data_IF_159368091611
#
_entry.id   IF_159368091611
#
_cell.length_a   1.000
_cell.length_b   1.000
_cell.length_c   1.000
_cell.angle_alpha   90.00
_cell.angle_beta   90.00
_cell.angle_gamma   90.00
#
_symmetry.space_group_name_H-M   'P 1'
#
loop_
_entity.id
_entity.type
_entity.pdbx_description
1 polymer ?
#
# COMPACT_ATOMS: atom_id res chain seq x y z
N UNK A 1 0.42 -21.99 18.06
CA UNK A 1 0.60 -20.65 17.99
C UNK A 1 0.48 -20.26 16.34
N UNK A 2 -0.53 -19.24 15.67
CA UNK A 2 -0.79 -19.29 14.31
C UNK A 2 0.53 -17.85 14.50
N UNK A 3 1.99 -18.48 13.83
CA UNK A 3 2.94 -17.40 13.38
C UNK A 3 3.00 -16.78 12.56
N UNK A 4 2.75 -15.23 12.42
CA UNK A 4 3.08 -14.17 11.58
C UNK A 4 4.53 -14.29 11.15
N UNK A 5 4.38 -13.90 9.92
CA UNK A 5 6.19 -13.73 9.69
C UNK A 5 5.87 -12.43 8.61
N UNK A 6 6.82 -11.85 8.30
CA UNK A 6 7.43 -10.91 7.06
C UNK A 6 8.36 -11.62 6.56
N UNK A 7 7.95 -11.50 4.56
CA UNK A 7 8.76 -11.85 3.93
C UNK A 7 8.76 -11.19 2.76
N UNK A 8 9.78 -10.97 1.58
CA UNK A 8 9.38 -10.73 0.33
C UNK A 8 8.64 -10.96 -0.36
N UNK A 9 7.95 -10.58 -1.17
CA UNK A 9 7.26 -11.15 -2.67
C UNK A 9 7.79 -12.19 -3.62
N UNK A 10 7.60 -12.71 -3.88
CA UNK A 10 8.12 -14.03 -5.02
C UNK A 10 6.88 -13.57 -6.29
N UNK A 11 7.19 -13.88 -7.50
CA UNK A 11 6.37 -13.95 -8.62
C UNK A 11 5.34 -14.95 -8.97
N UNK A 12 5.18 -15.88 -7.72
CA UNK A 12 3.78 -16.60 -7.40
C UNK A 12 2.83 -16.38 -6.07
N UNK A 13 2.88 -15.08 -5.68
CA UNK A 13 2.21 -14.66 -5.13
C UNK A 13 1.31 -13.29 -5.32
N UNK A 14 1.28 -13.03 -6.69
CA UNK A 14 0.50 -12.04 -7.09
C UNK A 14 -0.56 -12.27 -7.30
N UNK A 15 -1.21 -14.08 -7.30
CA UNK A 15 -2.84 -13.94 -7.13
C UNK A 15 -3.12 -13.91 -5.40
N UNK A 16 -2.53 -14.22 -4.62
CA UNK A 16 -2.74 -14.12 -3.03
C UNK A 16 -2.54 -12.74 -2.81
N UNK A 17 -1.68 -11.54 -3.00
CA UNK A 17 -1.67 -10.17 -3.18
C UNK A 17 -2.90 -9.46 -3.67
N UNK A 18 -3.44 -10.10 -4.90
CA UNK A 18 -4.83 -9.07 -6.02
C UNK A 18 -5.91 -9.86 -5.20
N UNK A 19 -6.31 -11.06 -4.67
CA UNK A 19 -7.32 -11.03 -3.53
C UNK A 19 -7.23 -9.99 -2.21
N UNK A 20 -5.82 -10.07 -1.69
CA UNK A 20 -6.07 -9.59 -0.35
C UNK A 20 -6.24 -8.03 -0.84
N UNK A 21 -6.17 -7.36 -1.70
CA UNK A 21 -5.55 -6.59 -1.85
C UNK A 21 -7.30 -5.78 -2.34
N UNK A 22 -8.11 -6.75 -2.87
CA UNK A 22 -9.07 -6.35 -3.45
C UNK A 22 -10.38 -6.82 -1.67
N UNK A 23 -10.28 -7.72 -1.33
CA UNK A 23 -11.09 -7.41 0.37
C UNK A 23 -10.54 -6.08 1.23
N UNK A 24 -9.49 -5.86 0.57
CA UNK A 24 -8.77 -4.08 1.55
C UNK A 24 -9.65 -3.21 1.06
N UNK A 25 -9.48 -3.26 -0.31
CA UNK A 25 -9.99 -2.18 -1.29
C UNK A 25 -11.27 -2.00 -1.01
N UNK A 26 -11.88 -3.32 -0.79
CA UNK A 26 -14.08 -3.63 -0.62
C UNK A 26 -14.58 -2.52 0.94
N UNK A 27 -13.45 -2.62 1.77
CA UNK A 27 -13.46 -2.52 3.13
C UNK A 27 -13.05 -1.42 3.67
N UNK A 28 -11.88 -0.86 2.76
CA UNK A 28 -11.42 1.02 2.61
C UNK A 28 -12.56 1.60 2.14
N UNK A 29 -12.49 1.58 0.85
CA UNK A 29 -13.10 2.95 -0.35
C UNK A 29 -14.57 2.04 -0.83
N UNK A 30 -15.34 1.19 0.00
CA UNK A 30 -16.72 1.41 -0.54
C UNK A 30 -17.72 2.10 0.09
N UNK A 31 -17.40 2.56 0.94
CA UNK A 31 -18.05 3.95 0.95
C UNK A 31 -18.02 5.32 0.65
N UNK A 32 -16.62 5.15 -0.48
CA UNK A 32 -15.54 6.48 -0.77
C UNK A 32 -16.01 6.51 -2.46
N UNK A 33 -15.76 4.73 -2.90
CA UNK A 33 -16.08 4.87 -4.02
C UNK A 33 -17.35 4.03 -4.71
N UNK A 34 -18.23 3.91 -4.01
CA UNK A 34 -19.28 3.14 -3.80
C UNK A 34 -19.16 1.50 -4.39
N UNK A 35 -19.48 0.37 -3.64
CA UNK A 35 -19.43 -1.66 -4.16
C UNK A 35 -19.42 -1.12 -5.88
N UNK A 36 -20.22 -0.86 -6.49
CA UNK A 36 -20.77 -1.26 -7.53
C UNK A 36 -19.66 -0.58 -8.84
N UNK A 37 -18.53 0.50 -8.26
CA UNK A 37 -17.29 0.82 -8.81
C UNK A 37 -16.43 -0.07 -8.96
N UNK A 38 -15.85 -0.02 -7.03
CA UNK A 38 -14.97 -1.05 -7.07
C UNK A 38 -15.37 -3.09 -7.84
N UNK A 39 -16.72 -3.13 -7.77
CA UNK A 39 -17.10 -4.49 -8.48
C UNK A 39 -16.33 -4.38 -10.22
N UNK A 40 -16.76 -3.21 -10.86
CA UNK A 40 -15.91 -3.22 -12.00
C UNK A 40 -14.27 -3.42 -12.23
N UNK A 41 -13.47 -3.26 -10.99
CA UNK A 41 -12.24 -3.54 -10.93
C UNK A 41 -12.00 -5.30 -11.28
N UNK A 42 -11.63 -5.39 -12.71
CA UNK A 42 -11.05 -6.65 -12.88
C UNK A 42 -10.21 -7.57 -12.35
N UNK A 43 -10.44 -8.53 -12.04
CA UNK A 43 -9.22 -9.64 -11.09
C UNK A 43 -8.00 -9.46 -12.32
N UNK A 44 -8.42 -9.76 -13.44
CA UNK A 44 -7.10 -10.21 -14.54
C UNK A 44 -6.68 -8.70 -14.41
N UNK A 45 -6.86 -7.64 -14.79
CA UNK A 45 -6.29 -6.74 -14.67
C UNK A 45 -5.44 -6.29 -13.40
N UNK A 46 -5.89 -5.84 -11.74
CA UNK A 46 -5.24 -6.30 -11.02
C UNK A 46 -4.09 -7.24 -10.97
N UNK A 47 -4.18 -8.46 -11.13
CA UNK A 47 -3.47 -9.99 -11.53
C UNK A 47 -2.03 -9.10 -12.46
N UNK A 48 -2.23 -9.08 -13.10
CA UNK A 48 -1.33 -8.40 -14.67
C UNK A 48 -0.50 -7.55 -13.93
N UNK A 49 -0.74 -6.37 -13.52
CA UNK A 49 -0.60 -5.44 -12.46
C UNK A 49 0.62 -6.06 -11.56
N UNK A 50 0.57 -6.73 -10.33
CA UNK A 50 1.40 -7.19 -9.55
C UNK A 50 2.07 -8.47 -10.08
N UNK A 51 1.80 -9.20 -11.39
CA UNK A 51 2.78 -9.97 -12.17
C UNK A 51 3.87 -8.56 -12.68
N UNK A 52 3.36 -7.80 -13.41
CA UNK A 52 4.72 -6.83 -14.21
C UNK A 52 5.30 -6.18 -13.32
N UNK A 53 4.80 -5.78 -11.42
CA UNK A 53 5.65 -5.25 -11.02
C UNK A 53 6.68 -6.41 -10.15
N UNK A 54 6.15 -7.49 -10.11
CA UNK A 54 7.04 -8.79 -9.28
C UNK A 54 8.30 -8.95 -10.32
N UNK A 55 8.08 -8.54 -11.68
CA UNK A 55 9.12 -9.09 -12.85
C UNK A 55 10.10 -7.70 -12.77
N UNK A 56 10.01 -6.63 -12.53
CA UNK A 56 10.48 -5.29 -11.98
C UNK A 56 11.67 -5.95 -11.19
N UNK A 57 13.06 -4.95 -11.83
CA UNK A 57 14.06 -4.71 -10.89
C UNK A 57 13.80 -3.54 -9.81
N UNK A 58 13.99 -3.81 -8.54
CA UNK A 58 14.22 -2.93 -7.50
C UNK A 58 13.47 -3.61 -6.02
N UNK A 59 12.86 -2.39 -5.33
CA UNK A 59 12.43 -2.73 -4.09
C UNK A 59 10.78 -3.62 -4.55
N UNK A 60 11.05 -5.43 -3.81
CA UNK A 60 10.12 -6.10 -3.61
C UNK A 60 9.08 -5.51 -2.32
N UNK A 61 7.37 -5.95 -2.98
CA UNK A 61 6.31 -5.69 -1.71
C UNK A 61 6.89 -6.25 -0.90
N UNK A 62 7.11 -5.98 0.56
CA UNK A 62 7.04 -6.78 1.69
C UNK A 62 5.57 -7.45 1.91
N UNK A 63 5.73 -8.76 2.23
CA UNK A 63 3.97 -9.32 2.59
C UNK A 63 4.79 -9.60 3.85
N UNK A 64 3.27 -9.53 4.44
CA UNK A 64 2.53 -9.83 6.05
C UNK A 64 2.14 -11.41 6.22
N UNK A 65 2.45 -12.51 6.32
CA UNK A 65 1.59 -13.67 6.17
C UNK A 65 1.38 -14.21 7.22
N UNK A 66 0.21 -14.59 7.76
CA UNK A 66 -0.23 -15.63 8.99
C UNK A 66 -0.41 -17.18 8.27
N UNK A 67 0.46 -17.79 9.03
CA UNK A 67 0.23 -19.74 8.25
C UNK A 67 0.44 -19.53 6.99
N UNK A 68 1.02 -19.08 6.48
CA UNK A 68 1.16 -18.77 4.80
C UNK A 68 -0.13 -18.10 3.62
N UNK A 69 -0.56 -17.49 4.63
CA UNK A 69 -1.60 -16.76 3.81
C UNK A 69 -1.39 -15.38 4.29
N UNK A 70 -1.24 -14.85 2.71
CA UNK A 70 -1.01 -13.22 3.01
C UNK A 70 -1.49 -12.80 3.01
N UNK A 71 -1.88 -11.36 4.34
CA UNK A 71 -2.79 -10.86 5.20
C UNK A 71 -2.58 -9.44 5.05
N UNK A 72 -1.29 -8.95 4.30
CA UNK A 72 -0.90 -7.73 3.88
C UNK A 72 0.23 -7.73 3.23
N UNK A 73 0.31 -6.40 2.57
CA UNK A 73 1.50 -5.97 2.01
C UNK A 73 1.45 -4.88 1.81
N UNK A 74 3.15 -4.00 2.15
CA UNK A 74 3.70 -2.69 1.59
C UNK A 74 4.59 -2.62 0.23
N UNK A 75 4.61 -1.95 -0.55
CA UNK A 75 4.97 -2.19 -1.79
C UNK A 75 5.72 -0.82 -1.73
N UNK A 76 6.99 -0.11 -2.34
CA UNK A 76 7.37 1.50 -2.38
C UNK A 76 8.17 1.13 -3.40
N UNK A 77 8.56 2.17 -3.89
CA UNK A 77 9.67 2.23 -5.12
C UNK A 77 10.67 3.80 -4.84
N UNK A 78 11.83 3.56 -4.71
CA UNK A 78 12.70 4.84 -4.51
C UNK A 78 12.32 5.89 -5.70
N UNK A 79 12.35 7.18 -5.46
CA UNK A 79 12.27 8.10 -6.29
C UNK A 79 13.26 9.08 -5.98
N UNK A 80 13.75 9.94 -6.60
CA UNK A 80 14.63 11.54 -6.74
C UNK A 80 13.61 12.27 -7.07
N UNK A 81 14.11 13.25 -5.96
CA UNK A 81 14.08 14.54 -5.86
C UNK A 81 15.52 15.52 -5.89
N UNK A 82 15.55 15.65 -7.08
CA UNK A 82 16.75 16.04 -7.74
C UNK A 82 18.03 14.98 -7.46
N UNK A 83 18.54 15.13 -6.51
CA UNK A 83 19.41 14.18 -6.29
C UNK A 83 19.63 13.45 -5.06
N UNK A 84 18.58 13.22 -4.42
CA UNK A 84 18.63 12.96 -2.75
C UNK A 84 17.26 12.07 -3.19
N UNK A 85 17.52 10.31 -2.70
CA UNK A 85 17.15 9.83 -2.73
C UNK A 85 15.66 9.46 -1.73
N UNK A 86 14.34 9.52 -1.86
CA UNK A 86 13.34 9.88 -0.97
C UNK A 86 12.40 8.12 -1.67
N UNK A 87 11.81 8.09 -0.55
CA UNK A 87 10.46 6.81 -0.78
C UNK A 87 9.31 7.09 -1.04
N UNK A 88 8.32 6.31 -2.19
CA UNK A 88 7.04 6.56 -2.38
C UNK A 88 6.70 5.14 -2.10
N UNK A 89 5.41 5.41 -1.01
CA UNK A 89 4.80 4.59 -0.96
C UNK A 89 3.87 3.95 -1.81
N UNK A 90 3.45 2.87 -2.94
CA UNK A 90 2.85 2.69 -3.90
C UNK A 90 1.65 1.74 -3.62
N UNK A 91 1.75 0.84 -2.80
CA UNK A 91 0.70 -0.03 -2.10
C UNK A 91 1.01 -0.34 -0.33
N UNK A 92 -0.12 -0.42 0.06
CA UNK A 92 -0.08 -0.55 1.52
C UNK A 92 -1.59 -1.31 1.50
N UNK A 93 -2.20 -2.57 2.37
CA UNK A 93 -3.20 -2.60 2.21
C UNK A 93 -2.96 -3.91 3.42
N UNK A 94 -4.08 -4.38 4.40
CA UNK A 94 -3.84 -5.41 5.06
C UNK A 94 -5.46 -6.25 5.19
N UNK A 95 -5.70 -6.95 5.13
CA UNK A 95 -6.73 -7.72 4.65
C UNK A 95 -8.11 -7.35 6.23
N UNK A 96 -9.12 -6.96 5.65
CA UNK A 96 -9.82 -6.48 7.04
C UNK A 96 -10.26 -6.92 8.36
N UNK A 97 -9.89 -8.37 8.10
CA UNK A 97 -10.02 -9.57 9.45
C UNK A 97 -9.05 -9.32 10.42
N UNK A 98 -8.05 -8.59 9.22
CA UNK A 98 -6.71 -8.37 10.07
C UNK A 98 -6.59 -6.65 10.97
N UNK A 99 -7.48 -6.12 10.87
CA UNK A 99 -7.08 -4.59 10.94
C UNK A 99 -6.79 -4.65 12.87
N UNK A 100 -6.60 -3.44 13.43
CA UNK A 100 -6.96 -2.95 14.68
C UNK A 100 -5.90 -3.86 15.71
N UNK A 101 -5.19 -5.16 14.91
CA UNK A 101 -4.39 -6.05 16.18
C UNK A 101 -2.66 -5.75 15.58
N UNK A 102 -1.90 -4.49 15.27
CA UNK A 102 -1.14 -4.12 15.37
C UNK A 102 -0.12 -4.66 14.14
N UNK A 103 -0.59 -5.54 13.16
CA UNK A 103 -0.19 -5.66 12.01
C UNK A 103 0.50 -4.33 11.11
N UNK A 104 0.02 -3.58 10.79
CA UNK A 104 -0.28 -2.61 10.19
C UNK A 104 1.39 -1.66 10.61
N UNK A 105 1.06 -1.78 11.91
CA UNK A 105 2.40 -0.85 12.57
C UNK A 105 3.59 -2.12 12.12
N UNK A 106 3.80 -3.56 12.63
CA UNK A 106 4.65 -4.39 11.89
C UNK A 106 5.57 -4.16 10.69
N UNK A 107 4.05 -4.12 9.74
CA UNK A 107 4.64 -4.04 8.25
C UNK A 107 5.48 -2.72 8.06
N UNK A 108 4.70 -1.92 8.66
CA UNK A 108 5.51 -0.54 8.27
C UNK A 108 6.84 -0.21 9.12
N UNK A 109 6.95 -0.52 10.18
CA UNK A 109 8.14 -0.58 10.83
C UNK A 109 9.49 -1.35 9.99
N UNK A 110 9.26 -2.65 9.57
CA UNK A 110 10.07 -3.26 8.89
C UNK A 110 10.28 -2.24 7.49
N UNK A 111 9.44 -1.99 6.90
CA UNK A 111 9.54 -1.57 5.26
C UNK A 111 10.17 0.46 5.81
N UNK A 112 9.85 0.51 6.73
CA UNK A 112 10.88 1.95 7.01
C UNK A 112 12.18 1.88 7.09
N UNK A 113 12.50 0.26 8.15
CA UNK A 113 13.86 0.37 8.20
C UNK A 113 14.76 -0.07 6.65
N UNK A 114 14.13 -0.77 5.72
CA UNK A 114 14.32 -1.17 4.08
C UNK A 114 15.01 0.27 3.68
N UNK A 115 14.04 1.33 3.79
CA UNK A 115 13.64 2.64 2.70
C UNK A 115 15.10 3.53 3.45
N UNK A 116 15.24 3.58 4.82
CA UNK A 116 16.76 3.69 5.40
C UNK A 116 17.92 3.20 4.96
N UNK A 117 17.90 2.09 5.05
CA UNK A 117 18.86 1.10 4.17
C UNK A 117 19.00 1.74 2.94
N UNK A 118 18.31 1.89 2.10
CA UNK A 118 18.15 2.63 0.91
C UNK A 118 18.77 3.85 0.74
N UNK A 119 18.75 4.26 1.75
CA UNK A 119 19.58 6.00 1.93
C UNK A 119 18.52 7.13 1.71
N UNK A 120 16.94 6.34 2.22
CA UNK A 120 15.83 7.07 2.02
C UNK A 120 15.81 7.96 3.50
N UNK A 121 15.31 9.86 3.30
CA UNK A 121 15.48 10.19 4.81
C UNK A 121 13.99 10.66 4.54
N UNK A 122 13.13 10.95 3.74
CA UNK A 122 11.63 10.76 3.63
C UNK A 122 10.78 10.01 2.87
N UNK A 123 9.32 9.73 3.56
CA UNK A 123 8.84 8.43 2.22
C UNK A 123 6.89 9.80 2.37
N UNK A 124 6.37 9.83 1.30
CA UNK A 124 5.89 9.98 0.94
C UNK A 124 4.63 8.93 -0.32
N UNK A 125 3.21 9.09 -0.03
CA UNK A 125 2.30 8.18 -0.08
C UNK A 125 1.02 9.46 -0.84
N UNK A 126 0.42 8.95 -1.84
CA UNK A 126 -0.89 9.38 -2.36
C UNK A 126 -2.03 8.80 -1.24
N UNK A 127 -2.61 9.53 -0.50
CA UNK A 127 -4.24 9.14 -0.16
C UNK A 127 -5.23 9.34 -0.79
N UNK A 128 -6.53 7.93 -1.00
CA UNK A 128 -7.49 8.62 -1.57
C UNK A 128 -8.36 9.67 -0.45
N UNK A 129 -8.81 11.28 -0.80
CA UNK A 129 -9.78 11.86 -0.06
C UNK A 129 -11.31 11.24 0.44
N UNK A 130 -11.31 11.42 1.87
CA UNK A 130 -12.23 10.30 2.25
C UNK A 130 -12.02 8.62 3.01
N UNK A 131 -10.34 7.98 2.51
CA UNK A 131 -9.85 7.27 3.22
C UNK A 131 -9.69 7.43 4.57
N UNK A 132 -10.89 7.46 5.66
CA UNK A 132 -10.68 7.80 6.96
C UNK A 132 -9.81 6.73 7.87
N UNK A 133 -9.42 5.21 7.18
CA UNK A 133 -9.44 4.22 7.63
C UNK A 133 -7.31 4.38 7.87
N UNK A 134 -7.24 4.76 6.55
CA UNK A 134 -5.84 5.19 5.98
C UNK A 134 -5.37 6.47 6.63
N UNK A 135 -6.08 7.62 6.28
CA UNK A 135 -5.68 8.54 7.47
C UNK A 135 -5.14 8.44 8.67
N UNK A 136 -5.68 7.90 9.25
CA UNK A 136 -5.99 7.68 10.89
C UNK A 136 -4.72 6.97 11.06
N UNK A 137 -4.24 6.07 10.04
CA UNK A 137 -3.22 5.15 10.06
C UNK A 137 -1.95 5.81 10.58
N UNK A 138 -1.99 6.45 8.77
CA UNK A 138 -0.57 7.75 8.89
C UNK A 138 -0.22 8.51 10.09
N UNK A 139 -1.72 9.30 9.96
CA UNK A 139 -1.01 10.50 11.96
C UNK A 139 -1.03 9.38 12.52
N UNK A 140 -0.73 8.65 13.09
CA UNK A 140 -0.56 8.25 14.21
C UNK A 140 0.42 7.54 13.71
N UNK A 141 1.46 7.76 12.72
CA UNK A 141 2.81 7.42 12.58
C UNK A 141 3.66 8.39 12.09
N UNK A 142 3.05 9.43 12.46
CA UNK A 142 3.65 11.21 12.11
C UNK A 142 3.84 11.57 10.95
N UNK A 143 2.98 11.08 9.81
CA UNK A 143 2.67 11.46 8.65
C UNK A 143 1.75 12.81 8.58
N UNK A 144 2.02 13.55 7.87
CA UNK A 144 1.58 14.64 7.41
C UNK A 144 0.76 15.29 6.21
N UNK A 145 0.32 15.95 6.20
CA UNK A 145 -0.25 16.74 4.48
C UNK A 145 0.38 17.60 4.48
N UNK A 146 0.76 17.46 3.07
CA UNK A 146 2.04 18.29 2.61
C UNK A 146 1.27 19.45 1.72
N UNK A 147 -0.05 19.40 1.37
CA UNK A 147 -0.63 20.73 0.64
C UNK A 147 -0.71 20.24 -0.89
N UNK A 148 0.02 19.40 -1.05
CA UNK A 148 0.18 18.27 -2.45
C UNK A 148 -1.31 17.78 -2.55
N UNK A 149 -1.73 17.95 -3.77
CA UNK A 149 -3.37 17.30 -4.27
C UNK A 149 -2.73 16.84 -5.37
N UNK A 150 -3.77 16.20 -6.23
CA UNK A 150 -4.06 15.47 -7.60
C UNK A 150 -5.58 15.08 -7.86
N UNK A 151 -5.59 15.00 -9.13
CA UNK A 151 -7.21 14.43 -8.99
C UNK A 151 -6.65 13.01 -10.51
N UNK A 152 -7.11 12.11 -10.24
CA UNK A 152 -6.77 10.92 -11.38
C UNK A 152 -8.32 10.21 -11.43
N UNK A 153 -8.12 10.26 -12.56
CA UNK A 153 -9.64 9.68 -13.35
C UNK A 153 -8.94 7.90 -13.25
N UNK A 154 -10.18 7.50 -12.43
CA UNK A 154 -10.52 5.80 -12.01
C UNK A 154 -11.89 5.22 -12.39
N UNK A 155 -11.62 4.58 -13.23
CA UNK A 155 -13.01 3.84 -13.77
C UNK A 155 -14.22 4.83 -13.82
N UNK A 156 -13.89 5.65 -14.67
CA UNK A 156 -14.60 6.84 -15.41
C UNK A 156 -14.81 7.77 -14.33
N UNK A 157 -14.15 8.07 -13.72
CA UNK A 157 -14.61 9.08 -12.11
C UNK A 157 -13.30 9.83 -11.53
N UNK A 158 -13.33 10.72 -11.71
CA UNK A 158 -12.24 12.19 -10.92
C UNK A 158 -11.99 11.62 -9.85
N UNK A 159 -11.02 11.02 -9.14
CA UNK A 159 -10.73 10.64 -7.73
C UNK A 159 -9.73 11.74 -7.24
N UNK A 160 -10.20 12.14 -6.05
CA UNK A 160 -8.82 13.21 -5.51
C UNK A 160 -8.21 12.37 -4.59
N UNK A 161 -6.58 12.57 -4.61
CA UNK A 161 -5.76 12.28 -3.74
C UNK A 161 -5.30 13.56 -2.91
N UNK A 162 -4.88 13.15 -1.71
CA UNK A 162 -4.04 14.23 -1.12
C UNK A 162 -2.33 13.22 -0.88
N UNK A 163 -1.49 14.14 -0.76
CA UNK A 163 -0.11 13.52 -0.36
C UNK A 163 0.06 13.75 1.18
N UNK A 164 0.29 13.09 2.14
CA UNK A 164 1.14 12.83 3.04
C UNK A 164 2.67 12.24 2.95
N UNK A 165 3.60 13.04 3.68
CA UNK A 165 4.74 13.00 4.16
C UNK A 165 5.21 12.91 5.11
N UNK A 166 6.88 12.52 5.40
CA UNK A 166 7.18 12.45 6.30
C UNK A 166 8.60 12.04 6.54
N UNK A 167 9.71 12.50 7.38
CA UNK A 167 10.75 12.07 7.55
C UNK A 167 10.86 10.56 8.43
N UNK A 168 12.23 9.80 7.66
CA UNK A 168 11.88 8.12 8.42
C UNK A 168 12.91 8.65 9.49
#
# INVERSE_FOLDING_TARGET
MQGVSLRMARPDDAPAMTVMQRASWLAAYGEVLGADMLAQLSVTEHLQIWQSRLAESGPRPMLLCQDEVVIGLLYWQLVLDGTEPNALIRAFYLHPDHWRQGHGKRLWQAVAMQMRRAGCDSVRLWLLDGNRIGEGFYLRRGFVFNGQARTLMSLGQACLQRQMSRLL
#
